data_IF_740042624473
#
_entry.id   IF_740042624473
#
_cell.length_a   1.000
_cell.length_b   1.000
_cell.length_c   1.000
_cell.angle_alpha   90.00
_cell.angle_beta   90.00
_cell.angle_gamma   90.00
#
_symmetry.space_group_name_H-M   'P 1'
#
loop_
_entity.id
_entity.type
_entity.pdbx_description
1 polymer ?
#
# COMPACT_ATOMS: atom_id res chain seq x y z
N UNK A 1 23.56 -18.86 -2.32
CA UNK A 1 23.89 -17.54 -2.59
C UNK A 1 24.29 -16.61 -2.43
N UNK A 2 25.54 -15.79 -2.59
CA UNK A 2 26.48 -14.81 -2.54
C UNK A 2 25.92 -13.81 -1.75
N UNK A 3 27.07 -12.72 -1.20
CA UNK A 3 26.32 -11.47 -0.50
C UNK A 3 25.37 -10.78 -1.30
N UNK A 4 26.00 -10.99 -2.73
CA UNK A 4 25.51 -9.56 -3.51
C UNK A 4 23.80 -9.88 -3.63
N UNK A 5 23.91 -11.09 -3.56
CA UNK A 5 22.28 -12.34 -4.02
C UNK A 5 21.76 -11.14 -3.05
N UNK A 6 21.96 -11.89 -1.83
CA UNK A 6 21.29 -11.66 -0.58
C UNK A 6 21.05 -10.03 -0.34
N UNK A 7 21.78 -9.16 -0.55
CA UNK A 7 22.07 -7.84 -0.98
C UNK A 7 20.96 -7.21 -1.90
N UNK A 8 20.76 -7.90 -3.05
CA UNK A 8 19.79 -7.64 -3.98
C UNK A 8 18.01 -7.78 -3.68
N UNK A 9 18.13 -9.28 -2.66
CA UNK A 9 16.90 -9.82 -2.12
C UNK A 9 16.77 -8.69 -0.93
N UNK A 10 17.85 -7.75 -0.26
CA UNK A 10 17.03 -7.25 0.37
C UNK A 10 16.23 -5.85 0.35
N UNK A 11 16.61 -4.84 -1.04
CA UNK A 11 16.38 -3.83 -1.48
C UNK A 11 15.30 -4.08 -2.46
N UNK A 12 15.43 -4.95 -4.13
CA UNK A 12 14.40 -5.04 -4.63
C UNK A 12 13.13 -5.22 -4.56
N UNK A 13 12.80 -6.19 -2.77
CA UNK A 13 11.16 -6.20 -2.91
C UNK A 13 11.15 -4.91 -2.15
N UNK A 14 11.86 -4.24 -1.21
CA UNK A 14 10.85 -2.59 -0.62
C UNK A 14 10.98 -2.17 -2.09
N UNK A 15 11.75 -1.69 -3.29
CA UNK A 15 11.82 -0.81 -4.17
C UNK A 15 10.65 -1.48 -5.04
N UNK A 16 10.30 -2.78 -4.87
CA UNK A 16 9.00 -3.20 -5.45
C UNK A 16 7.88 -2.31 -4.63
N UNK A 17 7.87 -2.85 -3.49
CA UNK A 17 6.88 -2.37 -2.42
C UNK A 17 6.52 -0.74 -2.81
N UNK A 18 7.96 0.33 -2.64
CA UNK A 18 7.36 1.35 -3.01
C UNK A 18 7.03 1.45 -4.47
N UNK A 19 7.10 0.87 -5.69
CA UNK A 19 6.61 1.43 -6.90
C UNK A 19 5.19 0.96 -7.34
N UNK A 20 4.76 -0.27 -6.01
CA UNK A 20 3.26 -0.68 -6.55
C UNK A 20 2.49 0.83 -5.30
N UNK A 21 2.92 1.24 -4.67
CA UNK A 21 2.45 2.40 -3.51
C UNK A 21 2.00 3.33 -4.46
N UNK A 22 3.15 4.00 -5.31
CA UNK A 22 2.76 4.74 -5.84
C UNK A 22 2.18 5.15 -7.06
N UNK A 23 2.28 3.70 -7.83
CA UNK A 23 1.23 3.36 -9.01
C UNK A 23 -0.07 3.08 -8.33
N UNK A 24 -0.50 2.52 -7.52
CA UNK A 24 -2.04 2.41 -6.80
C UNK A 24 -2.30 3.86 -6.78
N UNK A 25 -1.41 4.98 -5.81
CA UNK A 25 -1.36 6.11 -5.33
C UNK A 25 -2.11 7.05 -7.03
N UNK A 26 -1.31 7.07 -7.92
CA UNK A 26 -1.91 7.32 -9.38
C UNK A 26 -2.85 6.93 -9.42
N UNK A 27 -3.41 5.79 -10.12
CA UNK A 27 -4.79 5.36 -10.18
C UNK A 27 -5.55 5.81 -9.68
N UNK A 28 -5.51 5.95 -8.11
CA UNK A 28 -6.88 6.70 -7.37
C UNK A 28 -6.78 8.35 -7.23
N UNK A 29 -5.85 8.35 -7.89
CA UNK A 29 -5.92 10.55 -8.03
C UNK A 29 -6.19 10.61 -9.76
N UNK A 30 -6.27 9.44 -10.90
CA UNK A 30 -6.46 10.01 -12.21
C UNK A 30 -7.30 9.36 -12.41
N UNK A 31 -8.58 8.01 -12.19
CA UNK A 31 -9.41 7.45 -12.16
C UNK A 31 -10.42 8.50 -12.50
N UNK A 32 -11.57 8.43 -12.81
CA UNK A 32 -13.04 9.31 -13.00
C UNK A 32 -13.70 9.09 -11.57
N UNK A 33 -13.63 7.70 -11.36
CA UNK A 33 -14.85 7.88 -10.24
C UNK A 33 -14.57 6.58 -9.06
N UNK A 34 -13.17 6.79 -8.36
CA UNK A 34 -11.83 6.32 -7.62
C UNK A 34 -12.57 4.98 -6.73
N UNK A 35 -13.70 5.86 -6.46
CA UNK A 35 -14.56 5.06 -5.12
C UNK A 35 -15.38 3.87 -5.33
N UNK A 36 -15.34 3.56 -7.09
CA UNK A 36 -15.89 2.28 -7.76
C UNK A 36 -15.16 0.96 -7.51
N UNK A 37 -13.46 0.96 -6.93
CA UNK A 37 -12.93 0.25 -7.01
C UNK A 37 -13.09 -0.59 -6.37
N UNK A 38 -13.43 -0.23 -5.10
CA UNK A 38 -14.16 -0.48 -3.78
C UNK A 38 -15.82 -0.55 -3.46
N UNK A 39 -16.05 -0.55 -4.36
CA UNK A 39 -17.41 -0.66 -4.79
C UNK A 39 -18.45 -2.03 -3.93
N UNK A 40 -17.82 -2.99 -4.19
CA UNK A 40 -18.55 -4.19 -3.49
C UNK A 40 -18.00 -4.23 -2.32
N UNK A 41 -17.19 -3.74 -1.91
CA UNK A 41 -16.74 -3.79 -0.21
C UNK A 41 -17.72 -2.56 0.32
N UNK A 42 -17.60 -1.74 -0.28
CA UNK A 42 -18.60 -0.62 0.47
C UNK A 42 -19.81 -0.46 0.54
N UNK A 43 -20.51 -1.51 -0.86
CA UNK A 43 -21.81 -1.65 -0.37
C UNK A 43 -22.57 -2.82 0.88
N UNK A 44 -21.63 -3.24 0.76
CA UNK A 44 -21.82 -4.59 2.05
C UNK A 44 -21.10 -3.76 3.24
N UNK A 45 -20.60 -2.81 3.21
CA UNK A 45 -20.22 -2.09 4.88
C UNK A 45 -21.82 -1.17 4.82
N UNK A 46 -22.16 -0.48 3.97
CA UNK A 46 -23.34 0.41 4.18
C UNK A 46 -24.37 -0.51 4.15
N UNK A 47 -24.60 -1.50 3.58
CA UNK A 47 -25.54 -2.50 3.98
C UNK A 47 -27.21 -1.28 2.68
N UNK A 48 -26.67 -1.40 1.90
CA UNK A 48 -27.17 -0.12 0.23
C UNK A 48 -26.28 -0.55 -0.34
N UNK A 49 -27.12 0.04 -1.67
CA UNK A 49 -26.50 -0.02 -3.16
C UNK A 49 -26.14 1.51 -3.38
N UNK A 50 -24.82 1.67 -3.88
CA UNK A 50 -25.07 2.78 -4.76
C UNK A 50 -25.94 3.61 -5.13
N UNK A 51 -26.45 3.01 -6.36
CA UNK A 51 -27.75 3.23 -7.22
C UNK A 51 -28.75 3.78 -5.65
N UNK A 52 -28.90 3.07 -4.74
CA UNK A 52 -30.20 3.78 -4.04
C UNK A 52 -29.80 4.72 -3.07
N UNK A 53 -28.69 4.45 -2.97
CA UNK A 53 -27.74 5.56 -1.62
C UNK A 53 -27.62 7.11 -2.55
N UNK A 54 -27.47 7.32 -3.58
CA UNK A 54 -27.42 8.38 -4.53
C UNK A 54 -28.54 8.72 -4.94
N UNK A 55 -29.66 7.77 -5.53
CA UNK A 55 -30.68 8.34 -5.63
C UNK A 55 -31.66 9.26 -4.21
N UNK A 56 -31.06 9.35 -3.41
CA UNK A 56 -31.72 10.53 -2.30
C UNK A 56 -31.25 11.85 -2.72
N UNK A 57 -32.10 12.82 -2.99
CA UNK A 57 -31.61 14.39 -2.76
C UNK A 57 -31.13 15.05 -1.77
N UNK A 58 -30.53 13.89 -0.79
CA UNK A 58 -29.46 14.58 0.55
C UNK A 58 -28.35 14.56 -0.02
N UNK A 59 -27.98 12.81 -0.61
CA UNK A 59 -26.51 12.93 -1.14
C UNK A 59 -26.99 12.88 -2.42
N UNK A 60 -26.93 13.63 -2.95
CA UNK A 60 -26.53 13.83 -4.32
C UNK A 60 -25.27 14.80 -4.55
N UNK A 61 -24.45 15.31 -3.23
CA UNK A 61 -22.32 15.46 -3.46
C UNK A 61 -21.69 14.29 -3.06
N UNK A 62 -22.37 13.28 -2.41
CA UNK A 62 -21.78 12.44 -1.74
C UNK A 62 -20.62 11.33 -2.84
N UNK A 63 -21.13 11.49 -3.93
CA UNK A 63 -19.95 10.93 -5.26
C UNK A 63 -19.03 11.61 -5.08
N UNK A 64 -19.38 13.28 -5.29
CA UNK A 64 -18.13 13.91 -5.46
C UNK A 64 -17.42 13.89 -4.04
N UNK A 65 -17.68 13.86 -3.34
CA UNK A 65 -17.44 14.10 -1.65
C UNK A 65 -16.26 12.16 -1.70
N UNK A 66 -17.01 11.53 -1.63
CA UNK A 66 -16.25 10.25 -2.11
C UNK A 66 -14.64 10.35 -3.50
N UNK A 67 -15.09 10.84 -4.11
CA UNK A 67 -13.71 11.25 -5.07
C UNK A 67 -12.84 12.10 -4.64
N UNK A 68 -13.34 13.55 -4.03
CA UNK A 68 -12.38 13.70 -3.15
C UNK A 68 -11.37 13.32 -2.06
N UNK A 69 -11.81 12.08 -1.44
CA UNK A 69 -11.42 11.57 -0.17
C UNK A 69 -10.41 10.23 -0.71
N UNK A 70 -11.16 9.67 -1.95
CA UNK A 70 -10.08 8.90 -2.43
C UNK A 70 -8.93 9.42 -3.22
N UNK A 71 -8.90 10.56 -3.84
CA UNK A 71 -7.75 11.33 -4.36
C UNK A 71 -6.76 11.75 -3.52
N UNK A 72 -7.54 12.47 -2.43
CA UNK A 72 -6.48 12.32 -0.90
C UNK A 72 -5.70 11.37 -0.89
N UNK A 73 -6.60 10.40 -0.47
CA UNK A 73 -5.72 8.77 -0.44
C UNK A 73 -4.74 8.30 -1.06
N UNK A 74 -5.25 8.48 -2.74
CA UNK A 74 -4.15 8.24 -3.50
C UNK A 74 -2.95 9.44 -3.73
N UNK A 75 -3.36 10.68 -3.02
CA UNK A 75 -2.00 11.56 -3.11
C UNK A 75 -1.12 11.30 -1.60
N UNK A 76 -1.72 10.29 -0.85
CA UNK A 76 -1.13 10.29 0.22
C UNK A 76 -0.15 8.45 0.15
N UNK A 77 -1.31 8.06 -0.46
CA UNK A 77 -0.35 6.76 -1.14
C UNK A 77 1.07 7.05 -2.30
N UNK A 78 0.91 7.75 -3.05
CA UNK A 78 1.72 8.67 -4.10
C UNK A 78 3.00 8.85 -2.99
N UNK A 79 2.81 9.85 -2.22
CA UNK A 79 4.21 10.35 -1.13
C UNK A 79 4.86 9.02 -0.50
N UNK A 80 3.86 8.55 0.25
CA UNK A 80 4.19 7.15 0.60
C UNK A 80 5.36 6.15 -0.50
N UNK A 81 5.39 6.11 -1.68
CA UNK A 81 5.79 5.09 -2.15
C UNK A 81 6.83 5.79 -2.85
N UNK A 82 6.68 7.17 -3.39
CA UNK A 82 7.83 8.38 -3.74
C UNK A 82 9.15 8.02 -2.76
N UNK A 83 8.68 8.16 -1.21
CA UNK A 83 9.67 8.13 -0.38
C UNK A 83 10.33 7.28 -0.30
N UNK A 84 9.33 6.01 -0.14
CA UNK A 84 10.16 4.48 0.06
C UNK A 84 11.09 4.32 -1.45
N UNK A 85 10.72 4.50 -2.48
CA UNK A 85 11.79 4.48 -3.84
C UNK A 85 12.92 5.40 -3.36
N UNK A 86 12.64 6.70 -2.86
CA UNK A 86 13.86 7.95 -3.03
C UNK A 86 15.12 6.66 -1.56
N UNK A 87 14.68 6.71 -0.80
CA UNK A 87 15.08 5.82 0.23
C UNK A 87 15.68 4.94 0.31
N UNK A 88 15.31 4.13 -0.74
CA UNK A 88 15.79 2.65 -1.36
C UNK A 88 17.02 2.93 -2.14
N UNK A 89 16.55 3.87 -2.99
CA UNK A 89 17.46 4.52 -4.26
C UNK A 89 18.54 5.17 -3.38
N UNK A 90 18.58 6.25 -2.60
CA UNK A 90 19.70 6.99 -1.69
C UNK A 90 20.54 6.03 -1.14
N UNK A 91 19.64 5.59 -0.09
CA UNK A 91 20.48 4.12 1.11
C UNK A 91 21.30 3.05 0.49
N UNK A 92 20.86 2.68 -0.38
CA UNK A 92 20.60 0.80 -1.19
C UNK A 92 20.61 -0.09 0.10
N UNK A 93 19.19 0.54 0.98
CA UNK A 93 19.50 -0.31 2.25
C UNK A 93 20.72 -1.03 2.87
N UNK A 94 21.80 -0.45 2.45
CA UNK A 94 23.56 -1.26 2.86
C UNK A 94 23.84 -1.32 4.39
N UNK A 95 23.60 -0.03 5.16
CA UNK A 95 23.45 -0.25 6.48
C UNK A 95 21.89 -0.92 7.74
N UNK A 96 22.37 -1.85 7.96
CA UNK A 96 21.47 -2.43 9.23
C UNK A 96 20.55 -1.24 10.15
N UNK A 97 20.69 -0.25 9.71
CA UNK A 97 20.15 1.06 10.55
C UNK A 97 18.91 1.40 9.39
N UNK A 98 19.45 1.63 8.12
CA UNK A 98 18.77 1.40 6.74
C UNK A 98 17.70 0.57 6.58
N UNK A 99 18.13 -0.48 6.91
CA UNK A 99 17.08 -1.74 6.80
C UNK A 99 16.13 -1.86 8.15
N UNK A 100 16.33 -1.51 8.96
CA UNK A 100 15.23 -1.61 10.36
C UNK A 100 14.55 -0.34 9.93
N UNK A 101 14.92 1.16 9.96
CA UNK A 101 14.24 1.90 9.61
C UNK A 101 13.14 1.96 8.73
N UNK A 102 13.16 1.24 7.85
CA UNK A 102 12.43 1.05 6.47
C UNK A 102 11.05 0.07 6.81
N UNK A 103 11.63 -1.73 7.68
CA UNK A 103 11.67 -2.28 7.72
C UNK A 103 10.28 -2.28 9.39
N UNK A 104 10.78 -1.40 9.99
CA UNK A 104 9.82 -0.82 11.14
C UNK A 104 8.75 -0.07 10.62
N UNK A 105 9.24 0.85 9.66
CA UNK A 105 8.01 2.24 9.60
C UNK A 105 7.01 1.26 8.60
N UNK A 106 7.36 0.31 7.70
CA UNK A 106 6.24 -0.56 6.64
C UNK A 106 5.80 -1.70 7.25
N UNK A 107 6.16 -1.88 8.28
CA UNK A 107 5.59 -3.37 9.41
C UNK A 107 4.68 -2.16 10.03
N UNK A 108 4.68 -1.18 10.57
CA UNK A 108 3.82 -0.83 11.36
C UNK A 108 2.49 -0.18 10.84
N UNK A 109 2.84 0.60 9.48
CA UNK A 109 1.71 1.17 8.17
C UNK A 109 0.80 -0.27 7.66
N UNK A 110 1.71 -1.38 7.75
CA UNK A 110 0.61 -2.39 6.55
C UNK A 110 0.10 -3.30 7.92
N UNK A 111 0.26 -3.50 9.19
CA UNK A 111 -0.16 -3.79 9.90
C UNK A 111 -1.59 -3.14 9.98
N UNK A 112 -1.48 -1.99 10.23
CA UNK A 112 -2.80 -0.70 10.37
C UNK A 112 -3.59 -0.78 9.32
N UNK A 113 -2.85 -0.82 7.87
CA UNK A 113 -3.75 -0.76 6.93
C UNK A 113 -4.90 -2.42 6.60
N UNK A 114 -3.96 -3.75 7.32
CA UNK A 114 -4.46 -5.03 7.23
C UNK A 114 -5.89 -5.20 8.18
N UNK A 115 -5.27 -4.20 9.43
CA UNK A 115 -6.52 -4.39 10.65
C UNK A 115 -8.11 -3.22 10.05
N UNK A 116 -7.46 -2.34 9.43
CA UNK A 116 -8.77 -1.66 8.90
C UNK A 116 -9.45 -2.68 7.80
N UNK A 117 -8.60 -2.88 6.90
CA UNK A 117 -9.29 -4.18 5.44
C UNK A 117 -10.19 -5.34 6.41
N UNK A 118 -9.47 -6.03 7.09
CA UNK A 118 -9.93 -6.80 7.49
C UNK A 118 -11.07 -7.00 8.11
N UNK A 119 -11.65 -5.57 9.02
CA UNK A 119 -12.39 -5.18 10.08
C UNK A 119 -13.39 -4.53 9.05
N UNK A 120 -13.72 -3.78 7.92
CA UNK A 120 -14.38 -3.03 7.41
C UNK A 120 -14.51 -3.33 6.24
N UNK A 121 -13.92 -4.08 5.26
CA UNK A 121 -13.54 -3.77 3.31
C UNK A 121 -13.31 -5.09 3.58
N UNK A 122 -13.55 -6.60 3.80
CA UNK A 122 -12.36 -7.76 4.01
C UNK A 122 -12.19 -8.29 2.54
N UNK A 123 -13.52 -7.89 1.73
CA UNK A 123 -14.13 -8.70 0.27
C UNK A 123 -13.32 -7.21 -0.40
N UNK A 124 -12.50 -6.68 -0.04
CA UNK A 124 -11.82 -5.84 -1.44
C UNK A 124 -10.93 -6.54 -2.27
N UNK A 125 -10.61 -6.34 -3.54
CA UNK A 125 -9.37 -6.69 -4.32
C UNK A 125 -8.17 -6.13 -3.30
N UNK A 126 -8.29 -4.76 -2.75
CA UNK A 126 -6.70 -4.11 -2.03
C UNK A 126 -6.79 -5.04 -0.91
N UNK A 127 -7.39 -6.27 -0.48
CA UNK A 127 -6.78 -7.19 0.71
C UNK A 127 -5.57 -8.07 -0.26
N UNK A 128 -5.83 -8.06 -1.50
CA UNK A 128 -4.95 -9.15 -2.19
C UNK A 128 -3.17 -8.66 -2.57
N UNK A 129 -3.89 -7.31 -2.81
CA UNK A 129 -2.38 -6.16 -3.25
C UNK A 129 -1.73 -6.39 -1.81
N UNK A 130 -2.46 -5.85 -0.46
CA UNK A 130 -1.87 -6.16 0.78
C UNK A 130 -0.75 -7.08 1.35
N UNK A 131 -1.57 -8.33 0.94
CA UNK A 131 -0.58 -9.79 0.97
C UNK A 131 0.38 -9.74 0.21
N UNK A 132 0.46 -9.41 -0.95
CA UNK A 132 1.60 -9.11 -2.07
C UNK A 132 2.38 -8.33 -1.24
N UNK A 133 2.35 -7.13 -0.98
CA UNK A 133 3.11 -5.72 -0.16
C UNK A 133 3.88 -6.92 1.61
N UNK A 134 2.97 -7.54 1.93
CA UNK A 134 3.60 -7.96 2.95
C UNK A 134 4.51 -9.10 2.75
N UNK A 135 4.24 -9.75 1.67
CA UNK A 135 5.01 -11.24 1.09
C UNK A 135 6.87 -10.43 0.63
N UNK A 136 6.70 -9.62 -0.07
CA UNK A 136 7.68 -8.20 -0.57
C UNK A 136 8.90 -8.07 0.85
N UNK A 137 7.72 -7.72 1.90
CA UNK A 137 8.61 -7.12 3.37
C UNK A 137 8.98 -8.08 3.71
N UNK A 138 8.91 -9.78 3.46
CA UNK A 138 9.22 -10.87 4.18
C UNK A 138 10.37 -11.01 3.79
N UNK A 139 10.56 -11.27 2.32
CA UNK A 139 11.55 -11.59 1.33
C UNK A 139 12.47 -10.92 1.98
N UNK A 140 12.00 -9.64 1.75
CA UNK A 140 13.42 -8.49 2.24
C UNK A 140 13.90 -8.74 3.43
N UNK A 141 13.13 -8.78 4.07
CA UNK A 141 13.45 -9.26 5.72
C UNK A 141 14.67 -10.56 5.74
N UNK A 142 14.08 -11.15 4.92
CA UNK A 142 14.67 -12.32 5.11
C UNK A 142 16.18 -12.51 4.11
N UNK A 143 16.07 -11.34 3.12
CA UNK A 143 17.53 -11.14 2.72
C UNK A 143 18.78 -10.21 3.88
N UNK A 144 18.04 -9.49 4.14
CA UNK A 144 18.39 -8.59 5.27
C UNK A 144 19.03 -9.67 6.69
N UNK A 145 18.35 -10.78 6.91
CA UNK A 145 18.97 -11.86 8.27
C UNK A 145 19.89 -12.42 7.41
N UNK A 146 20.05 -13.04 6.04
CA UNK A 146 21.08 -13.82 5.55
C UNK A 146 22.44 -12.90 4.99
N UNK A 147 22.41 -11.56 5.00
CA UNK A 147 23.21 -10.78 4.68
C UNK A 147 24.15 -10.87 6.02
N UNK A 148 23.33 -10.37 7.22
CA UNK A 148 23.97 -10.23 8.44
C UNK A 148 24.57 -11.04 8.84
N UNK A 149 24.08 -12.54 8.37
CA UNK A 149 24.85 -14.05 8.67
C UNK A 149 26.11 -14.47 7.90
N UNK A 150 26.56 -13.62 7.08
CA UNK A 150 27.17 -13.96 6.09
C UNK A 150 28.85 -12.60 6.36
N UNK A 151 28.32 -11.60 6.88
CA UNK A 151 29.54 -10.43 7.56
C UNK A 151 30.17 -11.25 8.72
#
# INVERSE_FOLDING_TARGET
>A
MDSRNFHNLTWVPMFAVGFVALTLGIVYVTIQDPWLLDKKANEALLMVTYEELFSQSENQYLPVYLTLMYRFFGWWLSSIGILILLYVFVTKMGTSMARNCLYCSTTIVLIGVYCIILKFIPKTPFLWVTHGLVFLLLVSVYGSVQLTRYK
#
